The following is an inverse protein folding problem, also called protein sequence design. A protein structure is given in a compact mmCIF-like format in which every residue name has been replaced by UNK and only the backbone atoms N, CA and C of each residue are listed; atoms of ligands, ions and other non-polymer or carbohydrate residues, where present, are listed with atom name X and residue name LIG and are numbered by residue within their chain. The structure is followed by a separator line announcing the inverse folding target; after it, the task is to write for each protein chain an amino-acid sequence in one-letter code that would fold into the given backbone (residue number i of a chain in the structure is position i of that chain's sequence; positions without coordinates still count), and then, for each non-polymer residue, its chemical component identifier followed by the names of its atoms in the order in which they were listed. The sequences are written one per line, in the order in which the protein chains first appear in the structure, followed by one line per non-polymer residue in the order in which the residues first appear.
data_IF_534938566722
#
_entry.id   IF_534938566722
#
_cell.length_a   1.000
_cell.length_b   1.000
_cell.length_c   1.000
_cell.angle_alpha   90.00
_cell.angle_beta   90.00
_cell.angle_gamma   90.00
#
_symmetry.space_group_name_H-M   'P 1'
#
loop_
_entity.id
_entity.type
_entity.pdbx_description
1 polymer ?
#
# COMPACT_ATOMS: atom_id res chain seq x y z
N UNK A 1 -4.10 6.81 10.53
CA UNK A 1 -3.54 7.60 11.49
C UNK A 1 -2.17 6.61 12.18
N UNK A 2 -2.62 5.43 12.39
CA UNK A 2 -2.06 4.36 13.46
C UNK A 2 -0.43 4.07 12.50
N UNK A 3 -0.51 3.89 11.36
CA UNK A 3 0.56 3.44 10.94
C UNK A 3 2.14 5.12 10.80
N UNK A 4 1.08 6.22 10.12
CA UNK A 4 2.04 7.49 10.66
C UNK A 4 3.17 7.07 11.98
N UNK A 5 2.51 7.29 12.87
CA UNK A 5 2.13 7.52 14.59
C UNK A 5 3.59 6.16 14.62
N UNK A 6 3.59 4.96 13.67
CA UNK A 6 4.39 3.75 14.48
C UNK A 6 5.71 4.01 13.61
N UNK A 7 5.48 4.66 12.03
CA UNK A 7 6.81 4.71 11.62
C UNK A 7 7.59 6.31 12.86
N UNK A 8 6.94 7.14 13.06
CA UNK A 8 7.74 8.27 14.32
C UNK A 8 8.37 7.38 15.67
N UNK A 9 7.41 6.55 15.87
CA UNK A 9 8.09 5.93 17.25
C UNK A 9 8.99 5.26 17.16
N UNK A 10 9.01 4.36 15.95
CA UNK A 10 10.07 3.51 16.03
C UNK A 10 10.98 4.46 15.63
N UNK A 11 11.24 5.78 14.81
CA UNK A 11 12.59 6.46 15.06
C UNK A 11 12.39 7.48 13.66
N UNK A 12 12.23 7.69 12.76
CA UNK A 12 11.60 7.81 11.18
C UNK A 12 11.79 9.70 12.28
N UNK A 13 12.61 10.07 11.37
CA UNK A 13 12.75 11.41 11.03
C UNK A 13 11.35 12.25 11.23
N UNK A 14 10.52 12.07 9.72
CA UNK A 14 9.06 12.77 9.69
C UNK A 14 8.42 11.36 9.04
N UNK A 15 7.17 11.27 9.00
CA UNK A 15 6.22 10.54 8.26
C UNK A 15 4.80 11.38 7.48
N UNK A 16 4.20 10.74 7.19
CA UNK A 16 3.10 11.29 6.10
C UNK A 16 2.19 9.99 5.73
N UNK A 17 1.19 10.63 5.70
CA UNK A 17 -0.16 9.58 5.07
C UNK A 17 -0.47 10.80 3.79
N UNK A 18 -0.40 9.82 2.52
CA UNK A 18 -1.08 10.21 1.47
C UNK A 18 -2.21 9.53 0.72
N UNK A 19 -2.93 10.10 0.06
CA UNK A 19 -4.46 8.93 -0.44
C UNK A 19 -3.48 8.89 -1.91
N UNK A 20 -2.78 9.31 -2.36
CA UNK A 20 -2.08 9.00 -3.58
C UNK A 20 -0.92 9.98 -3.69
N UNK A 21 -0.20 9.32 -5.33
CA UNK A 21 1.25 10.06 -5.54
C UNK A 21 1.13 11.39 -5.33
N UNK A 22 0.17 12.27 -5.97
CA UNK A 22 -0.14 13.63 -6.65
C UNK A 22 0.16 14.26 -5.15
N UNK A 23 -0.15 13.94 -3.96
CA UNK A 23 -0.05 14.43 -2.68
C UNK A 23 1.60 14.82 -2.65
N UNK A 24 1.95 13.45 -2.97
CA UNK A 24 4.00 13.92 -2.29
C UNK A 24 4.16 15.48 -2.89
N UNK A 25 5.13 15.70 -1.97
CA UNK A 25 5.85 16.93 -2.14
C UNK A 25 7.43 16.74 -1.93
N UNK A 26 7.68 17.70 -3.20
CA UNK A 26 9.56 17.26 -3.36
C UNK A 26 10.87 17.72 -1.92
N UNK A 27 10.01 19.08 -1.45
CA UNK A 27 10.46 19.38 -0.19
C UNK A 27 10.77 18.11 0.98
N UNK A 28 9.98 17.27 1.04
CA UNK A 28 10.19 15.84 2.08
C UNK A 28 10.99 15.00 1.64
N UNK A 29 12.14 15.24 0.70
CA UNK A 29 13.00 14.39 0.21
C UNK A 29 14.48 15.08 -0.17
N UNK A 30 14.76 16.46 0.33
CA UNK A 30 15.56 17.26 0.22
C UNK A 30 16.74 16.81 0.77
N UNK A 31 16.89 16.13 1.84
CA UNK A 31 17.92 15.44 2.37
C UNK A 31 17.61 14.13 3.00
N UNK A 32 16.94 13.53 2.02
CA UNK A 32 16.38 12.37 2.50
C UNK A 32 17.54 11.00 1.34
N UNK A 33 17.83 10.21 2.70
CA UNK A 33 18.94 9.25 0.85
C UNK A 33 17.56 7.75 0.85
N UNK A 34 17.02 7.66 2.29
CA UNK A 34 16.15 6.25 2.08
C UNK A 34 14.89 6.78 2.12
N UNK A 35 13.68 6.30 1.67
CA UNK A 35 12.59 6.64 1.55
C UNK A 35 11.53 5.13 2.08
N UNK A 36 10.94 4.95 2.98
CA UNK A 36 10.01 3.72 3.72
C UNK A 36 8.73 4.28 2.88
N UNK A 37 8.54 3.03 2.12
CA UNK A 37 7.14 3.14 1.54
C UNK A 37 6.08 2.07 2.55
N UNK A 38 4.42 1.77 2.92
CA UNK A 38 3.97 0.89 3.40
C UNK A 38 2.50 1.17 3.27
N UNK A 39 1.48 0.51 2.78
CA UNK A 39 0.25 0.94 2.78
C UNK A 39 -0.60 -0.10 3.95
N UNK A 40 -1.53 0.82 4.28
CA UNK A 40 -3.00 0.18 4.75
C UNK A 40 -3.19 -1.24 4.21
N UNK A 41 -4.26 -2.19 4.52
CA UNK A 41 -4.66 -3.60 3.89
C UNK A 41 -5.31 -3.13 3.19
N UNK A 42 -6.39 -2.44 3.52
CA UNK A 42 -7.22 -1.94 2.12
C UNK A 42 -7.23 -1.10 0.67
N UNK A 43 -5.70 -0.74 0.65
CA UNK A 43 -5.20 0.22 -0.50
C UNK A 43 -4.61 -0.64 -1.67
N UNK A 44 -5.18 -0.76 -2.81
CA UNK A 44 -5.11 -1.24 -3.88
C UNK A 44 -3.37 -0.80 -4.44
N UNK A 45 -2.96 -2.21 -4.51
CA UNK A 45 -1.39 -2.16 -5.02
C UNK A 45 -1.23 -1.31 -6.16
N UNK A 46 -2.45 -0.99 -7.42
CA UNK A 46 -1.52 0.25 -7.86
C UNK A 46 -1.32 1.31 -7.50
N UNK A 47 -2.04 1.98 -6.58
CA UNK A 47 -1.47 3.00 -5.41
C UNK A 47 -0.03 2.88 -4.96
N UNK A 48 0.27 2.03 -4.66
CA UNK A 48 1.66 1.99 -4.29
C UNK A 48 2.70 1.89 -5.56
N UNK A 49 2.28 1.17 -6.13
CA UNK A 49 3.01 1.34 -8.08
C UNK A 49 3.75 2.80 -7.94
N UNK A 50 2.09 3.34 -8.02
CA UNK A 50 2.26 4.74 -8.37
C UNK A 50 3.21 5.56 -7.58
N UNK A 51 3.28 5.53 -6.32
CA UNK A 51 3.95 6.31 -5.68
C UNK A 51 5.47 5.60 -5.88
N UNK A 52 5.91 4.44 -5.87
CA UNK A 52 7.35 4.03 -6.34
C UNK A 52 8.01 4.57 -7.81
N UNK A 53 6.72 4.70 -8.58
CA UNK A 53 7.35 5.50 -10.08
C UNK A 53 7.50 6.75 -9.73
N UNK A 54 6.28 7.55 -9.00
CA UNK A 54 6.92 9.08 -8.74
C UNK A 54 7.99 9.45 -7.78
N UNK A 55 8.33 8.33 -6.99
CA UNK A 55 9.79 8.24 -6.42
C UNK A 55 11.19 8.00 -7.08
N UNK A 56 10.85 6.71 -8.16
CA UNK A 56 11.61 6.64 -8.78
C UNK A 56 12.34 7.27 -10.24
N UNK A 57 11.62 8.28 -10.46
CA UNK A 57 11.74 9.79 -11.65
C UNK A 57 12.91 10.73 -10.56
N UNK A 58 12.52 10.34 -9.56
CA UNK A 58 13.36 11.12 -8.58
C UNK A 58 14.63 10.91 -8.10
N UNK A 59 15.01 9.41 -8.70
CA UNK A 59 16.22 9.12 -7.91
C UNK A 59 16.21 7.94 -7.02
N UNK A 60 14.84 7.38 -6.76
CA UNK A 60 14.79 6.66 -5.88
C UNK A 60 14.43 5.19 -6.45
N UNK A 61 15.42 5.10 -8.01
CA UNK A 61 14.88 4.05 -8.27
C UNK A 61 15.43 2.51 -8.01
N UNK A 62 16.25 2.52 -6.70
CA UNK A 62 16.43 0.99 -5.87
C UNK A 62 15.26 0.65 -5.13
N UNK A 63 13.84 -0.15 -5.40
CA UNK A 63 13.12 -0.48 -4.47
C UNK A 63 14.04 -2.08 -3.72
N UNK A 64 13.91 -1.85 -2.27
CA UNK A 64 13.79 -3.09 -1.55
C UNK A 64 12.65 -3.27 -0.98
N UNK A 65 12.33 -4.68 -1.10
CA UNK A 65 11.14 -5.14 -0.87
C UNK A 65 11.03 -6.02 0.40
N UNK A 66 11.06 -5.51 1.87
CA UNK A 66 11.32 -5.73 3.16
C UNK A 66 9.96 -6.56 3.76
N UNK A 67 10.15 -7.91 3.35
CA UNK A 67 9.12 -8.77 4.31
C UNK A 67 8.90 -9.51 5.50
N UNK A 68 8.94 -9.14 6.55
CA UNK A 68 9.43 -9.50 7.76
C UNK A 68 7.81 -10.48 8.25
N UNK A 69 6.64 -11.02 7.95
CA UNK A 69 5.91 -11.94 8.18
C UNK A 69 5.58 -12.40 6.54
N UNK A 70 4.93 -13.72 6.78
CA UNK A 70 4.13 -14.42 5.89
C UNK A 70 3.19 -14.65 6.44
N UNK A 71 1.98 -13.66 5.53
CA UNK A 71 0.50 -13.82 6.24
C UNK A 71 -0.35 -14.97 4.90
N UNK A 72 -0.86 -15.80 5.53
CA UNK A 72 -1.27 -17.23 4.40
C UNK A 72 -2.68 -17.36 4.42
N UNK A 73 -3.56 -16.92 6.10
CA UNK A 73 -4.89 -16.79 6.03
C UNK A 73 -5.44 -16.29 4.79
N UNK A 74 -6.71 -17.20 4.90
CA UNK A 74 -7.36 -16.79 3.48
C UNK A 74 -8.92 -16.77 3.93
N UNK A 75 -9.93 -16.17 3.92
CA UNK A 75 -10.65 -16.08 4.31
C UNK A 75 -11.80 -16.69 3.09
N UNK A 76 -12.68 -17.29 3.42
CA UNK A 76 -13.43 -18.14 2.33
C UNK A 76 -14.63 -17.78 2.40
N UNK A 77 -14.88 -17.27 1.08
CA UNK A 77 -16.73 -16.85 1.22
C UNK A 77 -17.66 -17.82 1.61
N UNK A 78 -18.51 -17.59 2.66
CA UNK A 78 -19.60 -18.41 3.09
C UNK A 78 -20.18 -19.36 2.17
N UNK A 79 -20.65 -20.56 2.29
CA UNK A 79 -21.39 -21.78 1.02
C UNK A 79 -22.67 -20.74 0.82
N UNK A 80 -22.85 -20.38 1.67
CA UNK A 80 -24.30 -19.54 1.08
C UNK A 80 -23.98 -18.08 0.29
N UNK A 81 -23.28 -17.36 0.14
CA UNK A 81 -22.97 -16.55 -0.49
C UNK A 81 -22.35 -17.12 -1.83
N UNK A 82 -21.74 -18.01 -2.04
CA UNK A 82 -21.07 -18.76 -3.07
C UNK A 82 -22.14 -19.53 -4.30
N UNK A 83 -23.16 -19.59 -3.37
CA UNK A 83 -24.47 -20.29 -3.99
C UNK A 83 -25.15 -18.73 -4.71
N UNK A 84 -25.68 -17.67 -4.47
CA UNK A 84 -26.30 -17.02 -4.49
C UNK A 84 -25.08 -15.69 -5.67
N UNK A 85 -23.68 -15.87 -5.72
CA UNK A 85 -23.32 -15.90 -6.82
C UNK A 85 -23.18 -16.46 -8.26
N UNK A 86 -23.26 -17.92 -7.99
CA UNK A 86 -23.08 -18.64 -9.18
C UNK A 86 -24.65 -18.16 -9.58
N UNK A 87 -26.05 -18.16 -8.69
CA UNK A 87 -27.10 -18.09 -9.46
C UNK A 87 -27.36 -17.11 -10.11
N UNK A 88 -26.70 -15.64 -9.41
CA UNK A 88 -26.61 -14.36 -9.87
C UNK A 88 -25.75 -14.45 -11.84
N UNK A 89 -25.02 -15.54 -11.53
CA UNK A 89 -24.08 -15.35 -13.02
C UNK A 89 -24.46 -16.22 -14.17
N UNK A 90 -25.30 -16.74 -13.62
CA UNK A 90 -26.52 -18.21 -14.63
C UNK A 90 -27.99 -16.90 -15.13
N UNK A 91 -28.21 -16.16 -14.49
CA UNK A 91 -29.25 -15.60 -14.44
C UNK A 91 -29.28 -14.19 -15.22
N UNK A 92 -27.36 -13.82 -16.06
CA UNK A 92 -27.07 -12.80 -16.77
C UNK A 92 -26.64 -13.25 -17.94
N UNK A 93 -26.82 -14.52 -18.74
CA UNK A 93 -26.03 -15.39 -19.62
C UNK A 93 -27.43 -15.58 -20.32
#
# INVERSE_FOLDING_TARGET
MRLVEVALDAGAKTSYRVDDATELQEEWFTSTSTVGVTSGASVPEKLVEEVLAWLAARGYGSVEVVKTAEETLIFSLPPELRRDLKAAQQAKS
#
